data_IF_078703690427
#
_entry.id   IF_078703690427
#
_cell.length_a   1.000
_cell.length_b   1.000
_cell.length_c   1.000
_cell.angle_alpha   90.00
_cell.angle_beta   90.00
_cell.angle_gamma   90.00
#
_symmetry.space_group_name_H-M   'P 1'
#
loop_
_entity.id
_entity.type
_entity.pdbx_description
1 polymer ?
#
# COMPACT_ATOMS: atom_id res chain seq x y z
N UNK A 1 8.50 -30.96 -19.26
CA UNK A 1 9.11 -29.43 -19.95
C UNK A 1 7.76 -28.89 -18.86
N UNK A 2 8.54 -27.92 -18.00
CA UNK A 2 8.12 -26.79 -16.88
C UNK A 2 7.75 -26.13 -18.05
N UNK A 3 6.84 -25.06 -18.60
CA UNK A 3 6.37 -24.13 -19.23
C UNK A 3 7.19 -22.77 -18.50
N UNK A 4 8.37 -22.57 -19.25
CA UNK A 4 9.22 -21.10 -19.18
C UNK A 4 7.59 -20.07 -18.58
N UNK A 5 7.26 -19.67 -17.37
CA UNK A 5 6.11 -18.39 -16.83
C UNK A 5 7.11 -17.83 -17.99
N UNK A 6 5.97 -17.08 -18.96
CA UNK A 6 6.78 -15.93 -19.78
C UNK A 6 6.17 -14.46 -18.77
N UNK A 7 7.40 -14.22 -18.36
CA UNK A 7 7.14 -13.22 -17.24
C UNK A 7 6.55 -11.69 -18.64
N UNK A 8 5.77 -11.01 -18.05
CA UNK A 8 5.45 -9.60 -19.01
C UNK A 8 5.56 -8.60 -17.87
N UNK A 9 6.61 -7.66 -18.92
CA UNK A 9 7.49 -6.50 -18.63
C UNK A 9 6.46 -5.65 -19.02
N UNK A 10 5.90 -4.49 -17.92
CA UNK A 10 5.21 -3.31 -18.43
C UNK A 10 5.89 -2.28 -18.40
N UNK A 11 5.72 -1.20 -18.82
CA UNK A 11 6.06 -0.02 -18.83
C UNK A 11 5.22 0.98 -16.87
N UNK A 12 6.03 1.45 -16.16
CA UNK A 12 5.57 1.97 -15.24
C UNK A 12 4.77 3.19 -15.57
N UNK A 13 3.42 3.43 -14.36
CA UNK A 13 2.64 4.24 -14.67
C UNK A 13 3.15 5.41 -14.07
N UNK A 14 2.75 6.97 -14.44
CA UNK A 14 3.41 8.16 -13.49
C UNK A 14 3.07 7.94 -11.82
N UNK A 15 2.35 6.90 -11.52
CA UNK A 15 1.77 7.07 -9.70
C UNK A 15 2.22 6.18 -9.11
N UNK A 16 3.06 5.33 -10.05
CA UNK A 16 3.97 3.92 -9.86
C UNK A 16 5.36 4.43 -9.62
N UNK A 17 6.08 5.50 -9.78
CA UNK A 17 7.36 6.18 -9.57
C UNK A 17 8.07 6.08 -8.25
N UNK A 18 7.19 6.00 -7.47
CA UNK A 18 7.94 6.43 -5.93
C UNK A 18 8.11 4.22 -5.67
N UNK A 19 8.29 3.53 -6.50
CA UNK A 19 8.41 1.93 -6.17
C UNK A 19 9.83 1.87 -6.67
N UNK A 20 10.17 2.95 -7.47
CA UNK A 20 11.90 2.54 -7.83
C UNK A 20 12.89 3.26 -7.39
N UNK A 21 12.38 4.12 -6.04
CA UNK A 21 13.40 5.16 -5.33
C UNK A 21 13.37 4.41 -4.23
N UNK A 22 14.46 3.45 -3.87
CA UNK A 22 14.44 3.20 -1.97
C UNK A 22 15.01 4.19 -1.34
N UNK A 23 13.43 5.06 -0.55
CA UNK A 23 14.50 6.49 -0.07
C UNK A 23 13.53 6.39 1.09
N UNK A 24 12.65 5.76 1.66
CA UNK A 24 11.95 6.32 3.07
C UNK A 24 11.50 4.80 3.55
N UNK A 25 12.50 4.15 4.70
CA UNK A 25 12.52 3.09 5.26
C UNK A 25 10.96 2.62 5.62
N UNK A 26 9.71 3.84 6.03
CA UNK A 26 8.81 3.32 6.43
C UNK A 26 7.64 2.79 5.27
N UNK A 27 7.73 3.75 4.32
CA UNK A 27 6.40 3.94 3.18
C UNK A 27 7.04 2.46 2.46
N UNK A 28 8.78 2.34 2.47
CA UNK A 28 9.36 0.74 1.91
C UNK A 28 8.66 -0.37 3.06
N UNK A 29 8.69 -0.25 4.04
CA UNK A 29 8.31 -1.15 4.74
C UNK A 29 6.73 -1.55 4.30
N UNK A 30 5.76 -0.83 4.13
CA UNK A 30 4.28 -0.29 4.30
C UNK A 30 4.16 -0.93 2.72
N UNK A 31 4.75 -0.99 1.68
CA UNK A 31 4.89 -1.44 0.15
C UNK A 31 5.42 -2.93 0.55
N UNK A 32 5.40 -3.82 1.44
CA UNK A 32 6.10 -4.61 1.20
C UNK A 32 7.72 -4.89 0.64
N UNK A 33 8.63 -4.13 0.53
CA UNK A 33 9.36 -3.79 0.50
C UNK A 33 10.84 -5.48 0.90
N UNK A 34 11.19 -5.72 -0.21
CA UNK A 34 11.75 -7.21 0.29
C UNK A 34 13.51 -6.89 0.42
N UNK A 35 13.60 -6.09 -1.10
CA UNK A 35 15.35 -5.96 -1.34
C UNK A 35 15.08 -5.10 -3.22
N UNK A 36 16.50 -4.41 -2.80
CA UNK A 36 17.34 -4.02 -3.99
C UNK A 36 18.20 -4.41 -4.50
N UNK A 37 18.08 -4.94 -5.06
CA UNK A 37 19.32 -5.33 -6.58
C UNK A 37 20.07 -4.25 -7.43
N UNK A 38 21.08 -3.74 -7.44
CA UNK A 38 21.17 -2.74 -8.21
C UNK A 38 22.70 -3.80 -9.14
N UNK A 39 22.37 -3.77 -10.52
CA UNK A 39 22.94 -4.22 -11.61
C UNK A 39 23.68 -3.44 -12.43
N UNK A 40 25.08 -3.08 -11.96
CA UNK A 40 26.26 -2.30 -12.69
C UNK A 40 26.59 -3.53 -13.65
N UNK A 41 26.71 -3.12 -15.25
CA UNK A 41 27.10 -3.43 -16.52
C UNK A 41 28.58 -2.89 -16.56
N UNK A 42 29.38 -3.36 -15.68
CA UNK A 42 30.57 -2.80 -16.08
C UNK A 42 31.49 -2.74 -17.26
N UNK A 43 32.60 -1.77 -17.59
CA UNK A 43 33.22 -1.42 -18.56
C UNK A 43 33.81 -2.96 -19.31
N UNK A 44 33.50 -4.32 -18.47
CA UNK A 44 34.04 -5.68 -18.98
C UNK A 44 32.87 -6.34 -19.33
N UNK A 45 31.67 -5.65 -19.46
CA UNK A 45 30.74 -6.47 -19.68
C UNK A 45 30.15 -7.30 -18.22
N UNK A 46 30.95 -7.96 -17.16
CA UNK A 46 30.72 -8.45 -16.33
C UNK A 46 29.79 -7.99 -15.30
N UNK A 47 28.55 -8.53 -14.94
CA UNK A 47 27.44 -8.50 -14.33
C UNK A 47 27.90 -8.25 -12.66
N UNK A 48 27.56 -7.44 -11.83
CA UNK A 48 27.65 -7.25 -10.62
C UNK A 48 26.41 -7.14 -10.14
N UNK A 49 26.41 -8.16 -9.50
CA UNK A 49 25.15 -7.86 -8.17
C UNK A 49 25.55 -7.84 -6.97
N UNK A 50 24.54 -6.40 -6.27
CA UNK A 50 24.89 -5.79 -5.39
C UNK A 50 23.95 -5.83 -4.78
N UNK A 51 23.01 -6.95 -3.61
CA UNK A 51 22.17 -6.87 -2.71
C UNK A 51 22.14 -5.71 -2.08
N UNK A 52 21.76 -4.73 -1.89
CA UNK A 52 21.41 -3.56 -1.06
C UNK A 52 20.64 -3.87 0.43
N UNK A 53 20.11 -4.83 0.82
CA UNK A 53 19.07 -4.71 1.73
C UNK A 53 19.82 -6.38 2.51
N UNK A 54 20.51 -6.86 3.30
CA UNK A 54 21.31 -7.78 3.98
C UNK A 54 19.17 -8.53 4.46
N UNK A 55 18.23 -7.41 4.88
CA UNK A 55 17.68 -8.34 5.73
C UNK A 55 16.16 -8.09 5.28
N UNK A 56 15.94 -9.45 4.47
CA UNK A 56 14.61 -9.66 3.74
C UNK A 56 14.65 -10.60 5.00
N UNK A 57 13.24 -11.33 4.84
CA UNK A 57 12.48 -12.06 5.96
C UNK A 57 13.18 -13.21 5.53
N UNK A 58 13.43 -14.44 6.53
CA UNK A 58 13.68 -15.37 6.39
C UNK A 58 13.54 -16.24 4.95
N UNK A 59 11.90 -15.83 4.78
CA UNK A 59 11.61 -16.43 3.53
C UNK A 59 12.68 -15.94 2.34
N UNK A 60 13.17 -14.92 1.92
CA UNK A 60 13.74 -14.74 0.76
C UNK A 60 14.88 -15.00 0.56
N UNK A 61 15.40 -15.81 1.50
CA UNK A 61 16.91 -17.37 1.92
C UNK A 61 15.90 -18.26 1.06
N UNK A 62 14.88 -18.64 1.07
CA UNK A 62 14.41 -19.51 0.36
C UNK A 62 14.64 -19.81 -0.65
N UNK A 63 15.44 -21.20 -1.20
CA UNK A 63 15.09 -21.92 -2.30
C UNK A 63 14.36 -21.25 -3.46
N UNK A 64 12.64 -21.13 -3.26
CA UNK A 64 12.21 -21.07 -4.35
C UNK A 64 12.33 -19.54 -4.57
N UNK A 65 12.27 -18.47 -3.61
CA UNK A 65 12.50 -17.24 -3.69
C UNK A 65 13.69 -17.05 -4.91
N UNK A 66 14.74 -17.75 -4.83
CA UNK A 66 16.15 -17.81 -5.60
C UNK A 66 16.29 -17.72 -6.65
N UNK A 67 15.30 -19.32 -7.36
CA UNK A 67 15.08 -19.41 -8.50
C UNK A 67 13.98 -18.47 -9.03
N UNK A 68 12.92 -18.13 -8.44
CA UNK A 68 12.26 -16.97 -9.37
C UNK A 68 12.74 -16.13 -9.68
N UNK A 69 13.72 -15.09 -8.48
CA UNK A 69 14.25 -14.21 -8.87
C UNK A 69 15.32 -14.12 -9.92
N UNK A 70 16.02 -15.29 -10.03
CA UNK A 70 17.21 -16.01 -10.99
C UNK A 70 16.24 -15.94 -12.36
N UNK A 71 14.86 -15.99 -12.45
CA UNK A 71 14.44 -16.66 -13.79
C UNK A 71 13.55 -15.07 -14.49
N UNK A 72 13.32 -14.19 -13.42
CA UNK A 72 12.74 -12.83 -13.83
C UNK A 72 14.56 -12.29 -14.05
N UNK A 73 15.49 -12.26 -13.32
CA UNK A 73 16.77 -12.08 -13.89
C UNK A 73 17.08 -12.01 -15.52
N UNK A 74 16.64 -13.22 -15.51
CA UNK A 74 17.34 -13.96 -16.98
C UNK A 74 16.39 -13.43 -17.73
N UNK A 75 14.93 -13.35 -17.50
CA UNK A 75 14.35 -12.44 -18.63
C UNK A 75 14.82 -11.41 -18.83
N UNK A 76 14.84 -10.15 -17.66
CA UNK A 76 15.10 -8.90 -18.04
C UNK A 76 16.57 -8.96 -19.10
N UNK A 77 17.48 -9.64 -18.60
CA UNK A 77 18.96 -9.95 -19.55
C UNK A 77 18.54 -9.57 -20.66
N UNK A 78 18.07 -10.67 -21.14
CA UNK A 78 17.61 -11.18 -22.41
C UNK A 78 16.92 -9.97 -23.00
N UNK A 79 15.88 -9.51 -22.63
CA UNK A 79 15.04 -8.33 -23.06
C UNK A 79 15.55 -6.94 -23.12
N UNK A 80 16.45 -6.34 -21.81
CA UNK A 80 16.04 -5.27 -21.83
C UNK A 80 17.97 -4.80 -21.21
N UNK A 81 17.98 -5.95 -20.69
CA UNK A 81 19.58 -5.32 -19.96
C UNK A 81 21.10 -6.26 -20.67
N UNK A 82 20.61 -6.64 -22.07
CA UNK A 82 21.55 -7.31 -22.99
C UNK A 82 22.94 -6.87 -23.00
N UNK A 83 23.08 -5.26 -23.34
CA UNK A 83 23.59 -4.24 -23.31
C UNK A 83 23.25 -2.92 -23.25
N UNK A 84 24.07 -1.83 -22.92
CA UNK A 84 23.97 -0.72 -22.87
C UNK A 84 22.61 0.19 -24.43
N UNK A 85 23.00 -0.53 -25.76
CA UNK A 85 21.83 0.14 -26.83
C UNK A 85 21.12 -0.93 -26.80
N UNK A 86 21.22 -1.99 -25.96
CA UNK A 86 19.57 -2.81 -26.02
C UNK A 86 18.86 -2.26 -24.90
N UNK A 87 18.99 -2.03 -23.85
CA UNK A 87 18.59 -1.17 -22.70
C UNK A 87 17.90 0.49 -23.28
N UNK A 88 18.50 0.73 -24.07
CA UNK A 88 18.53 2.36 -24.68
C UNK A 88 17.64 2.30 -25.40
N UNK A 89 17.62 1.20 -26.63
CA UNK A 89 16.25 1.20 -27.32
C UNK A 89 15.19 0.43 -26.41
N UNK A 90 15.32 -0.19 -25.67
CA UNK A 90 13.81 -0.49 -24.96
C UNK A 90 13.17 0.32 -24.08
N UNK A 91 14.00 1.26 -23.48
CA UNK A 91 13.28 2.54 -22.93
C UNK A 91 12.96 3.83 -23.82
N UNK A 92 13.57 3.74 -25.16
CA UNK A 92 12.86 4.70 -26.24
C UNK A 92 11.44 3.73 -26.61
N UNK A 93 11.64 2.85 -27.08
CA UNK A 93 10.60 2.04 -27.79
C UNK A 93 9.25 1.87 -26.75
N UNK A 94 9.62 1.26 -25.72
CA UNK A 94 8.31 1.07 -24.52
C UNK A 94 8.36 2.55 -23.81
N UNK A 95 8.81 3.56 -23.38
CA UNK A 95 8.54 4.28 -22.66
C UNK A 95 8.96 4.13 -21.00
N UNK A 96 7.89 4.35 -20.22
CA UNK A 96 7.86 4.05 -18.65
C UNK A 96 8.97 5.12 -18.13
N UNK A 97 9.42 6.70 -18.38
CA UNK A 97 9.49 7.83 -17.79
C UNK A 97 9.11 7.95 -16.36
N UNK A 98 9.88 7.65 -14.98
CA UNK A 98 9.94 8.01 -14.13
C UNK A 98 10.10 9.05 -13.50
N UNK A 99 11.34 9.83 -13.96
CA UNK A 99 12.26 10.71 -13.49
C UNK A 99 12.49 11.33 -14.88
N UNK A 100 12.88 12.66 -14.97
CA UNK A 100 13.68 13.24 -15.78
C UNK A 100 14.27 14.70 -15.76
N UNK A 101 15.20 14.84 -16.51
CA UNK A 101 16.17 15.95 -15.85
C UNK A 101 17.44 15.97 -17.07
N UNK A 102 18.67 16.28 -16.17
CA UNK A 102 19.88 15.65 -16.89
C UNK A 102 20.13 14.45 -17.65
N UNK A 103 19.27 13.61 -16.47
CA UNK A 103 19.55 11.87 -16.64
C UNK A 103 17.83 11.20 -16.46
N UNK A 104 17.02 10.85 -17.53
CA UNK A 104 16.24 9.94 -17.62
C UNK A 104 16.21 8.46 -17.06
N UNK A 105 15.73 8.61 -16.14
CA UNK A 105 15.18 7.50 -15.38
C UNK A 105 13.77 6.75 -15.87
N UNK A 106 13.80 5.35 -16.41
CA UNK A 106 12.98 4.71 -17.26
C UNK A 106 12.60 3.52 -15.59
N UNK A 107 11.29 3.06 -16.15
CA UNK A 107 10.61 2.27 -14.91
C UNK A 107 10.03 1.04 -15.57
N UNK A 108 10.13 -0.31 -15.06
CA UNK A 108 9.48 -1.19 -15.34
C UNK A 108 9.50 -1.92 -14.82
N UNK A 109 7.88 -2.88 -14.76
CA UNK A 109 7.04 -3.64 -13.47
C UNK A 109 6.74 -4.75 -14.33
N UNK A 110 7.33 -6.43 -13.35
CA UNK A 110 7.59 -8.01 -13.89
C UNK A 110 6.39 -7.87 -12.50
N UNK A 111 4.97 -8.10 -12.32
CA UNK A 111 4.42 -9.47 -11.39
C UNK A 111 4.49 -10.61 -11.52
N UNK A 112 4.78 -11.39 -10.41
CA UNK A 112 4.69 -12.57 -10.61
C UNK A 112 3.52 -12.74 -9.95
N UNK A 113 3.10 -14.33 -9.24
CA UNK A 113 1.99 -14.61 -8.24
C UNK A 113 2.10 -14.20 -6.98
N UNK A 114 3.64 -13.73 -6.52
CA UNK A 114 4.16 -13.29 -5.08
C UNK A 114 5.05 -12.17 -4.80
N UNK A 115 5.45 -11.84 -6.08
CA UNK A 115 6.61 -10.73 -6.09
C UNK A 115 5.89 -9.20 -7.01
N UNK A 116 6.53 -8.50 -6.86
CA UNK A 116 6.80 -7.26 -8.11
C UNK A 116 7.92 -6.81 -7.85
N UNK A 117 8.47 -6.90 -8.83
CA UNK A 117 10.08 -6.77 -9.43
C UNK A 117 9.92 -5.07 -10.19
N UNK A 118 11.02 -3.87 -10.16
CA UNK A 118 10.60 -3.21 -10.40
C UNK A 118 12.10 -2.82 -11.02
N UNK A 119 12.05 -2.53 -11.91
CA UNK A 119 13.11 -2.35 -13.01
C UNK A 119 13.54 -1.01 -13.13
N UNK A 120 14.35 0.15 -12.54
CA UNK A 120 14.70 1.17 -12.87
C UNK A 120 15.87 1.01 -13.91
N UNK A 121 15.81 1.20 -15.15
CA UNK A 121 16.76 1.48 -15.73
C UNK A 121 17.33 3.18 -16.05
N UNK A 122 18.76 3.89 -16.01
CA UNK A 122 19.29 4.49 -16.63
C UNK A 122 20.19 4.30 -17.57
N UNK A 123 19.91 4.61 -19.09
CA UNK A 123 20.52 4.29 -20.23
C UNK A 123 22.00 5.53 -20.51
N UNK A 124 22.20 6.78 -19.84
CA UNK A 124 22.84 7.49 -19.92
C UNK A 124 24.52 6.91 -20.31
N UNK A 125 24.69 7.94 -20.90
CA UNK A 125 26.28 7.48 -21.78
C UNK A 125 27.33 7.25 -20.60
N UNK A 126 27.32 8.13 -18.98
CA UNK A 126 28.08 7.83 -18.02
C UNK A 126 27.59 7.04 -16.98
N UNK A 127 26.88 6.95 -17.16
CA UNK A 127 25.91 6.40 -15.94
C UNK A 127 24.79 5.18 -16.39
N UNK A 128 25.14 4.06 -16.52
CA UNK A 128 24.80 2.81 -17.29
C UNK A 128 24.46 1.91 -16.29
N UNK A 129 23.67 1.97 -15.88
CA UNK A 129 22.98 1.14 -14.54
C UNK A 129 21.17 0.46 -14.54
N UNK A 130 20.92 -0.52 -13.77
CA UNK A 130 19.36 -0.96 -13.34
C UNK A 130 19.98 -1.17 -11.97
N UNK A 131 18.51 -0.76 -11.34
CA UNK A 131 18.35 -1.00 -9.86
C UNK A 131 17.37 -1.95 -9.87
N UNK A 132 16.80 -3.07 -9.47
CA UNK A 132 15.79 -4.14 -9.26
C UNK A 132 15.04 -3.75 -7.61
N UNK A 133 14.12 -3.44 -7.49
CA UNK A 133 13.52 -3.11 -6.06
C UNK A 133 12.30 -4.33 -6.01
N UNK A 134 12.28 -5.07 -5.19
CA UNK A 134 11.32 -6.21 -4.84
C UNK A 134 10.56 -6.23 -3.44
N UNK A 135 9.03 -6.05 -4.02
CA UNK A 135 8.19 -5.83 -3.05
C UNK A 135 7.20 -7.57 -3.18
N UNK A 136 7.19 -7.99 -1.67
CA UNK A 136 6.28 -8.92 -1.44
C UNK A 136 5.03 -8.70 -1.50
N UNK A 137 4.12 -8.94 -2.31
CA UNK A 137 2.20 -8.40 -2.68
C UNK A 137 1.87 -9.20 -1.50
N UNK A 138 1.76 -10.15 -0.96
CA UNK A 138 1.24 -10.51 0.35
C UNK A 138 1.42 -9.50 1.62
N UNK A 139 2.63 -9.32 1.97
CA UNK A 139 2.71 -8.02 2.84
C UNK A 139 2.56 -6.94 3.09
N UNK A 140 2.85 -6.54 1.30
CA UNK A 140 1.96 -5.43 0.61
C UNK A 140 0.41 -5.06 0.95
N UNK A 141 -0.42 -6.07 0.62
CA UNK A 141 -2.00 -6.67 1.35
C UNK A 141 -2.64 -6.21 2.52
N UNK A 142 -1.75 -7.44 3.35
CA UNK A 142 -1.60 -6.84 4.71
C UNK A 142 -1.47 -5.47 5.15
N UNK A 143 -0.19 -4.83 4.70
CA UNK A 143 -0.17 -3.77 5.10
C UNK A 143 -1.64 -2.60 5.18
N UNK A 144 -1.62 -2.65 3.25
CA UNK A 144 -2.80 -1.87 2.95
C UNK A 144 -3.84 -2.24 4.11
N UNK A 145 -4.41 -3.48 3.93
CA UNK A 145 -5.52 -3.89 4.74
C UNK A 145 -5.74 -3.32 6.17
N UNK A 146 -4.25 -2.81 6.75
CA UNK A 146 -4.14 -2.34 8.10
C UNK A 146 -4.22 -0.87 8.28
N UNK A 147 -4.14 -0.04 6.83
CA UNK A 147 -3.68 1.60 6.02
C UNK A 147 -4.72 1.78 5.72
N UNK A 148 -6.49 0.49 5.82
CA UNK A 148 -7.55 0.92 5.20
C UNK A 148 -7.93 2.55 6.43
N UNK A 149 -8.18 3.50 5.69
CA UNK A 149 -8.90 4.70 6.47
C UNK A 149 -9.85 4.00 7.82
N UNK A 150 -10.06 4.79 8.78
CA UNK A 150 -10.99 4.32 9.92
C UNK A 150 -12.02 4.51 9.22
N UNK A 151 -13.15 3.67 9.34
CA UNK A 151 -14.69 4.55 8.92
C UNK A 151 -15.22 4.88 10.17
N UNK A 152 -15.02 3.78 11.49
CA UNK A 152 -15.70 4.29 12.42
C UNK A 152 -15.13 3.95 13.68
N UNK A 153 -15.24 4.66 14.76
CA UNK A 153 -14.95 3.40 16.23
C UNK A 153 -16.08 3.86 17.19
N UNK A 154 -16.32 2.63 17.46
CA UNK A 154 -17.02 2.34 18.95
C UNK A 154 -16.44 2.16 20.49
N UNK A 155 -17.18 2.76 21.57
CA UNK A 155 -16.24 2.49 22.59
C UNK A 155 -17.74 2.29 23.57
N UNK A 156 -17.12 1.67 25.13
CA UNK A 156 -18.09 1.25 25.74
C UNK A 156 -17.46 1.98 27.58
N UNK A 157 -18.30 2.06 28.25
CA UNK A 157 -18.23 2.93 30.00
C UNK A 157 -16.75 2.00 30.36
N UNK A 158 -16.82 0.05 30.09
CA UNK A 158 -15.57 -0.16 30.65
C UNK A 158 -14.66 0.33 29.98
N UNK A 159 -14.58 1.09 29.26
CA UNK A 159 -12.82 1.69 28.44
C UNK A 159 -12.69 0.59 27.24
N UNK A 160 -13.37 -0.39 26.96
CA UNK A 160 -12.91 -1.21 25.68
C UNK A 160 -13.25 -0.27 24.30
N UNK A 161 -12.56 -0.50 23.42
CA UNK A 161 -13.13 0.03 21.96
C UNK A 161 -12.53 -0.53 21.20
N UNK A 162 -13.28 -0.20 19.92
CA UNK A 162 -12.89 -1.26 18.56
C UNK A 162 -13.03 -0.16 17.16
N UNK A 163 -12.31 -0.16 16.71
CA UNK A 163 -11.76 0.57 15.82
C UNK A 163 -12.55 -0.62 14.14
N UNK A 164 -12.74 0.29 13.26
CA UNK A 164 -14.04 -0.63 11.68
C UNK A 164 -12.90 0.08 10.85
N UNK A 165 -12.37 -0.34 9.95
CA UNK A 165 -12.44 -0.32 8.57
C UNK A 165 -12.93 -0.67 7.35
N UNK A 166 -14.10 -1.22 8.32
CA UNK A 166 -15.11 -1.90 6.68
C UNK A 166 -16.41 -0.96 7.05
N UNK A 167 -17.04 -0.80 5.96
CA UNK A 167 -18.52 -0.02 6.64
C UNK A 167 -19.42 -1.11 7.01
N UNK A 168 -19.62 -1.54 6.08
CA UNK A 168 -20.99 -2.74 7.07
C UNK A 168 -20.95 -3.62 8.19
N UNK A 169 -19.05 -3.81 8.40
CA UNK A 169 -18.86 -4.19 9.59
C UNK A 169 -19.19 -2.94 11.14
N UNK A 170 -19.20 -2.04 11.04
CA UNK A 170 -19.35 -0.79 11.34
C UNK A 170 -20.98 -0.67 11.55
N UNK A 171 -21.49 -0.15 10.72
CA UNK A 171 -22.79 -0.39 10.79
C UNK A 171 -24.15 -1.38 11.41
N UNK A 172 -23.23 -2.60 11.08
CA UNK A 172 -23.71 -3.93 12.15
C UNK A 172 -23.37 -3.58 13.35
N UNK A 173 -22.64 -3.68 13.63
CA UNK A 173 -21.95 -2.99 15.03
C UNK A 173 -22.86 -2.08 15.72
N UNK A 174 -23.25 -1.12 15.36
CA UNK A 174 -23.46 0.07 15.87
C UNK A 174 -25.23 -0.34 16.04
N UNK A 175 -25.65 -1.01 14.77
CA UNK A 175 -27.44 -1.82 14.93
C UNK A 175 -27.36 -2.50 16.11
N UNK A 176 -26.49 -3.22 16.26
CA UNK A 176 -26.46 -4.54 17.33
C UNK A 176 -26.35 -4.25 18.44
N UNK A 177 -25.63 -3.25 19.28
CA UNK A 177 -25.33 -2.43 20.19
C UNK A 177 -26.14 -1.15 20.32
N UNK A 178 -26.73 -0.55 19.82
CA UNK A 178 -27.81 0.83 20.01
C UNK A 178 -28.52 0.09 20.73
N UNK A 179 -29.38 -0.74 20.96
CA UNK A 179 -30.50 -1.08 22.22
C UNK A 179 -30.02 -1.22 23.20
N UNK A 180 -28.67 -1.91 23.56
CA UNK A 180 -27.68 -2.04 25.04
C UNK A 180 -27.36 -0.77 25.08
N UNK A 181 -26.74 0.72 24.65
CA UNK A 181 -26.53 2.00 24.84
C UNK A 181 -26.60 2.09 26.41
N UNK A 182 -27.85 1.80 26.79
CA UNK A 182 -28.11 2.76 28.25
C UNK A 182 -27.34 1.90 29.74
N UNK A 183 -27.14 0.53 29.22
CA UNK A 183 -26.41 -0.57 29.73
C UNK A 183 -24.98 -0.34 29.76
N UNK A 184 -24.68 -0.57 28.83
CA UNK A 184 -23.22 -0.84 27.86
C UNK A 184 -22.36 0.75 27.85
N UNK A 185 -22.95 1.99 27.64
CA UNK A 185 -22.56 2.96 28.00
C UNK A 185 -21.73 2.97 26.09
N UNK A 186 -22.44 2.63 25.47
CA UNK A 186 -21.70 2.34 24.13
C UNK A 186 -22.04 3.91 23.79
N UNK A 187 -20.56 4.52 23.03
CA UNK A 187 -20.42 5.35 22.20
C UNK A 187 -19.75 5.15 20.09
N UNK A 188 -20.36 5.53 19.82
CA UNK A 188 -19.73 5.23 18.38
C UNK A 188 -19.55 6.82 17.87
N UNK A 189 -18.73 6.63 17.25
CA UNK A 189 -17.83 7.79 16.17
C UNK A 189 -17.52 7.71 14.76
N UNK A 190 -18.31 7.89 14.06
CA UNK A 190 -18.29 8.11 12.53
C UNK A 190 -17.06 8.88 11.40
N UNK A 191 -16.03 8.12 11.29
CA UNK A 191 -14.79 8.93 10.96
C UNK A 191 -14.77 8.86 9.89
N UNK A 192 -15.46 8.15 8.91
CA UNK A 192 -15.26 8.76 6.96
C UNK A 192 -16.19 10.05 6.50
N UNK A 193 -15.63 10.08 5.92
CA UNK A 193 -16.22 11.18 4.91
C UNK A 193 -17.60 11.00 4.07
N UNK A 194 -17.55 9.49 4.05
CA UNK A 194 -18.86 9.08 3.18
C UNK A 194 -19.76 9.37 3.80
N UNK A 195 -20.66 10.02 2.90
CA UNK A 195 -22.54 10.33 3.35
C UNK A 195 -23.06 9.52 3.59
N UNK A 196 -22.71 8.43 2.89
CA UNK A 196 -23.99 7.18 2.96
C UNK A 196 -24.17 6.38 4.37
N UNK A 197 -22.54 6.77 4.60
CA UNK A 197 -22.43 5.93 6.25
C UNK A 197 -22.92 6.67 7.25
N UNK A 198 -22.50 7.88 6.72
CA UNK A 198 -23.45 9.16 7.87
C UNK A 198 -25.06 9.05 7.89
N UNK A 199 -25.51 8.78 7.24
CA UNK A 199 -26.65 8.66 6.54
C UNK A 199 -27.86 7.46 7.02
N UNK A 200 -26.92 6.43 6.93
CA UNK A 200 -27.03 5.16 7.60
C UNK A 200 -27.37 4.91 8.82
N UNK A 201 -26.06 5.53 9.80
CA UNK A 201 -26.14 5.83 10.58
C UNK A 201 -27.17 6.92 11.83
N UNK A 202 -27.68 7.67 11.14
CA UNK A 202 -28.59 8.88 11.46
C UNK A 202 -29.95 8.16 11.72
N UNK A 203 -30.28 7.33 10.18
CA UNK A 203 -31.46 6.43 9.95
C UNK A 203 -31.56 5.58 11.01
N UNK A 204 -30.77 4.56 11.61
CA UNK A 204 -30.92 3.68 12.26
C UNK A 204 -31.13 4.27 13.92
N UNK A 205 -30.53 5.56 14.05
CA UNK A 205 -30.95 6.25 15.31
C UNK A 205 -32.11 6.81 15.47
N UNK A 206 -32.40 7.19 14.13
CA UNK A 206 -34.24 7.82 14.22
C UNK A 206 -34.66 6.34 14.32
N UNK A 207 -34.65 4.94 13.36
CA UNK A 207 -35.77 4.43 13.81
C UNK A 207 -35.76 3.87 15.36
N UNK A 208 -34.44 3.83 15.56
CA UNK A 208 -34.40 3.28 17.08
C UNK A 208 -35.55 4.28 18.44
N UNK A 209 -34.94 5.76 17.92
CA UNK A 209 -35.05 6.93 19.43
C UNK A 209 -36.37 7.62 18.49
N UNK A 210 -36.17 7.92 17.28
CA UNK A 210 -37.52 8.71 16.65
C UNK A 210 -39.17 8.37 17.46
N UNK A 211 -39.47 7.41 16.79
CA UNK A 211 -40.85 6.89 17.04
C UNK A 211 -40.84 6.19 18.76
N UNK A 212 -40.26 6.28 19.03
CA UNK A 212 -40.28 5.47 20.37
C UNK A 212 -40.12 7.12 21.48
N UNK A 213 -39.32 8.12 21.23
CA UNK A 213 -39.01 8.92 22.10
C UNK A 213 -38.67 10.09 21.62
N UNK A 214 -38.94 11.32 21.22
CA UNK A 214 -38.45 12.16 20.52
C UNK A 214 -37.42 13.44 21.16
N UNK A 215 -37.52 13.41 22.53
CA UNK A 215 -36.73 14.00 23.46
C UNK A 215 -35.36 13.07 23.80
N UNK A 216 -35.67 12.02 23.37
CA UNK A 216 -34.17 11.43 23.46
C UNK A 216 -33.35 11.61 22.30
N UNK A 217 -34.29 12.01 20.96
CA UNK A 217 -33.43 12.32 19.64
C UNK A 217 -32.86 13.82 19.95
N UNK A 218 -33.67 14.10 20.52
CA UNK A 218 -33.18 16.03 20.94
C UNK A 218 -31.53 15.57 21.62
N UNK A 219 -31.48 15.22 22.75
CA UNK A 219 -30.87 14.86 23.44
C UNK A 219 -29.29 13.87 22.49
N UNK A 220 -29.57 13.09 21.70
CA UNK A 220 -28.36 12.32 21.24
C UNK A 220 -28.47 13.72 20.10
N UNK A 221 -28.69 14.40 19.27
CA UNK A 221 -28.42 15.58 18.67
C UNK A 221 -27.64 16.67 19.67
N UNK A 222 -27.54 16.74 20.78
CA UNK A 222 -26.75 17.61 21.24
C UNK A 222 -25.52 17.23 21.85
N UNK A 223 -25.06 15.73 21.70
CA UNK A 223 -23.69 15.58 22.12
C UNK A 223 -22.64 15.99 20.88
N UNK A 224 -21.32 15.87 21.67
CA UNK A 224 -20.69 16.77 22.32
C UNK A 224 -19.62 17.46 22.16
N UNK A 225 -19.91 17.95 21.04
CA UNK A 225 -19.05 19.01 20.53
C UNK A 225 -18.99 20.64 21.09
N UNK A 226 -19.85 20.85 22.27
CA UNK A 226 -20.31 21.79 23.23
C UNK A 226 -19.39 21.71 24.38
N UNK A 227 -18.71 20.60 24.98
CA UNK A 227 -18.49 20.70 26.32
C UNK A 227 -16.65 21.06 26.38
N UNK A 228 -16.13 21.13 24.93
CA UNK A 228 -14.75 20.69 24.87
C UNK A 228 -14.27 22.57 25.20
N UNK A 229 -15.24 23.40 24.72
CA UNK A 229 -14.64 24.77 24.90
C UNK A 229 -14.89 26.06 26.13
N UNK A 230 -15.02 25.76 27.23
CA UNK A 230 -15.17 25.79 28.21
C UNK A 230 -13.72 25.58 29.57
N UNK A 231 -12.36 25.28 28.86
CA UNK A 231 -11.63 24.60 30.38
C UNK A 231 -10.52 25.58 30.05
N UNK A 232 -10.36 27.40 29.20
CA UNK A 232 -9.42 27.98 29.37
C UNK A 232 -9.41 29.13 30.38
N UNK A 233 -8.25 29.17 30.98
CA UNK A 233 -7.86 30.20 31.69
C UNK A 233 -8.42 30.66 33.19
N UNK A 234 -8.00 29.98 34.07
CA UNK A 234 -7.65 31.34 35.40
C UNK A 234 -6.48 30.82 35.66
#
# INVERSE_FOLDING_TARGET
MKNATQFHIRPARPDEAGLFYAQHPEEDKRLGAVGHVRMDFGRSGNEFWHTWWPRGPEELNSPAFKLELQEVVNTLRKDVLKNRFAMERFCYDHGGIISGGYVQNYGYIVETEHYRYCLRCNPSPGDYNGYLAVYDLAVQRQNMARDKPLVGRVSYANGDAQEFTDAEAFLKCVREELPYRPTTGFRYEVLTDDPSVRKQVDDMIFDFYGEENPRRLEEYQKTPDQDMTMGGIR
#
